data_IF_953646153957
#
_entry.id   IF_953646153957
#
_cell.length_a   1.000
_cell.length_b   1.000
_cell.length_c   1.000
_cell.angle_alpha   90.00
_cell.angle_beta   90.00
_cell.angle_gamma   90.00
#
_symmetry.space_group_name_H-M   'P 1'
#
loop_
_entity.id
_entity.type
_entity.pdbx_description
1 polymer ?
#
# COMPACT_ATOMS: atom_id res chain seq x y z
N UNK A 1 -10.45 4.56 1.89
CA UNK A 1 -9.80 3.72 2.64
C UNK A 1 -11.32 3.18 3.69
N UNK A 2 -12.50 4.24 3.86
CA UNK A 2 -12.97 3.23 4.62
C UNK A 2 -13.68 2.19 4.39
N UNK A 3 -13.63 1.42 2.94
CA UNK A 3 -13.88 0.18 2.57
C UNK A 3 -13.19 -0.67 2.87
N UNK A 4 -11.90 -0.56 3.10
CA UNK A 4 -11.03 -1.39 3.85
C UNK A 4 -11.34 -1.52 5.18
N UNK A 5 -11.61 -0.49 5.78
CA UNK A 5 -12.15 -0.37 7.69
C UNK A 5 -13.47 -1.26 7.88
N UNK A 6 -14.43 -0.94 6.68
CA UNK A 6 -15.53 -1.62 7.37
C UNK A 6 -15.73 -3.00 6.66
N UNK A 7 -14.94 -3.37 5.60
CA UNK A 7 -15.08 -4.52 5.14
C UNK A 7 -14.12 -5.79 5.05
N UNK A 8 -12.80 -5.03 5.49
CA UNK A 8 -11.97 -6.06 5.32
C UNK A 8 -10.80 -5.35 6.27
N UNK A 9 -11.58 -5.58 8.12
CA UNK A 9 -10.48 -4.91 8.83
C UNK A 9 -9.62 -5.90 9.42
N UNK A 10 -9.35 -6.14 8.90
CA UNK A 10 -8.04 -7.42 9.44
C UNK A 10 -7.02 -6.87 8.34
N UNK A 11 -7.07 -6.35 7.00
CA UNK A 11 -5.67 -5.93 6.59
C UNK A 11 -5.69 -4.28 6.16
N UNK A 12 -6.68 -3.62 6.88
CA UNK A 12 -6.82 -2.28 6.80
C UNK A 12 -5.72 -1.52 7.44
N UNK A 13 -5.26 -1.89 8.44
CA UNK A 13 -3.82 -0.98 9.38
C UNK A 13 -2.61 -1.32 8.42
N UNK A 14 -2.51 -2.52 6.87
CA UNK A 14 -1.52 -2.73 6.62
C UNK A 14 -1.69 -2.01 5.07
N UNK A 15 -2.07 -1.62 4.55
CA UNK A 15 -2.80 -1.04 3.70
C UNK A 15 -2.85 0.81 3.41
N UNK A 16 -2.96 1.38 3.10
CA UNK A 16 -2.61 2.86 3.21
C UNK A 16 -2.94 4.01 1.81
N UNK A 17 -3.13 5.01 1.91
CA UNK A 17 -3.20 5.76 0.93
C UNK A 17 -2.78 7.27 1.13
N UNK A 18 -1.75 7.76 0.40
CA UNK A 18 -1.41 8.95 0.92
C UNK A 18 -2.42 10.28 0.76
N UNK A 19 -2.53 11.19 1.35
CA UNK A 19 -3.36 12.46 1.87
C UNK A 19 -3.29 13.27 0.30
N UNK A 20 -4.30 13.53 0.03
CA UNK A 20 -4.59 14.18 -1.26
C UNK A 20 -4.29 16.04 -0.85
N UNK A 21 -3.41 16.70 -1.48
CA UNK A 21 -3.32 17.54 -1.07
C UNK A 21 -4.65 18.61 -2.54
N UNK A 22 -5.85 18.63 -2.30
CA UNK A 22 -6.58 19.15 -3.19
C UNK A 22 -6.86 20.56 -3.82
N UNK A 23 -5.61 21.55 -2.54
CA UNK A 23 -5.67 22.96 -2.84
C UNK A 23 -4.23 23.05 -3.51
N UNK A 24 -3.71 21.95 -3.66
CA UNK A 24 -2.14 21.99 -4.81
C UNK A 24 -2.45 21.05 -6.54
N UNK A 25 -3.40 20.88 -6.03
CA UNK A 25 -4.30 19.77 -7.37
C UNK A 25 -5.04 20.43 -8.28
N UNK A 26 -4.78 20.17 -9.60
CA UNK A 26 -5.96 21.08 -10.71
C UNK A 26 -5.91 19.76 -11.29
N UNK A 27 -7.05 19.81 -12.59
CA UNK A 27 -7.44 18.55 -12.99
C UNK A 27 -6.45 18.33 -13.88
N UNK A 28 -4.67 18.65 -14.18
CA UNK A 28 -4.07 17.46 -14.76
C UNK A 28 -2.96 17.42 -13.65
N UNK A 29 -2.89 18.29 -12.64
CA UNK A 29 -1.34 17.88 -11.97
C UNK A 29 -2.40 17.19 -10.12
N UNK A 30 -2.24 16.20 -9.85
CA UNK A 30 -2.50 15.19 -8.36
C UNK A 30 -1.15 15.22 -7.52
N UNK A 31 -1.43 15.97 -6.53
CA UNK A 31 -0.40 16.18 -5.71
C UNK A 31 -0.97 15.70 -4.43
N UNK A 32 0.17 15.16 -3.91
CA UNK A 32 -0.26 13.94 -2.72
C UNK A 32 1.07 14.04 -1.72
N UNK A 33 0.55 13.68 -0.81
CA UNK A 33 1.86 13.25 0.46
C UNK A 33 3.17 12.26 0.20
N UNK A 34 3.75 12.87 0.53
CA UNK A 34 5.14 11.94 -0.21
C UNK A 34 5.78 11.35 0.64
N UNK A 35 5.85 10.11 0.27
CA UNK A 35 6.46 8.53 0.72
C UNK A 35 7.60 8.06 0.72
N UNK A 36 8.26 8.46 1.68
CA UNK A 36 9.25 7.51 1.24
C UNK A 36 9.21 5.76 2.02
N UNK A 37 9.01 4.84 0.90
CA UNK A 37 9.08 3.39 0.90
C UNK A 37 9.99 2.95 -0.47
N UNK A 38 10.04 1.53 -0.60
CA UNK A 38 10.39 1.50 -1.94
C UNK A 38 8.95 0.47 -3.05
N UNK A 39 9.46 0.59 -4.06
CA UNK A 39 8.83 0.66 -5.01
C UNK A 39 8.28 -1.29 -5.44
N UNK A 40 7.40 -1.35 -5.26
CA UNK A 40 7.10 -3.16 -4.70
C UNK A 40 8.08 -4.45 -6.45
N UNK A 41 7.85 -3.49 -7.16
CA UNK A 41 9.26 -4.27 -8.00
C UNK A 41 11.07 -4.00 -8.08
N UNK A 42 11.19 -3.24 -6.90
CA UNK A 42 12.42 -3.22 -6.69
C UNK A 42 12.85 -3.94 -4.88
N UNK A 43 13.37 -4.98 -5.51
CA UNK A 43 13.78 -6.58 -4.81
C UNK A 43 14.50 -5.90 -3.81
N UNK A 44 15.96 -4.97 -4.27
CA UNK A 44 16.99 -4.81 -3.76
C UNK A 44 16.89 -3.51 -2.78
N UNK A 45 15.71 -2.69 -2.86
CA UNK A 45 15.45 -1.63 -2.09
C UNK A 45 14.30 -2.31 -0.89
N UNK A 46 13.87 -3.39 -1.24
CA UNK A 46 13.06 -3.98 -0.55
C UNK A 46 13.55 -4.84 1.04
N UNK A 47 14.49 -5.69 0.34
CA UNK A 47 15.59 -6.64 1.17
C UNK A 47 16.94 -5.15 2.23
N UNK A 48 16.66 -3.89 1.73
CA UNK A 48 17.77 -3.50 2.46
C UNK A 48 16.45 -2.75 3.43
N UNK A 49 15.29 -2.63 3.33
CA UNK A 49 14.25 -2.34 4.21
C UNK A 49 13.73 -3.68 5.74
N UNK A 50 14.83 -4.50 5.11
CA UNK A 50 14.93 -5.78 6.32
C UNK A 50 13.41 -6.35 6.14
N UNK A 51 12.74 -6.19 4.53
CA UNK A 51 11.34 -6.99 4.43
C UNK A 51 11.42 -8.54 3.33
N UNK A 52 10.93 -8.99 4.16
CA UNK A 52 10.70 -10.18 2.86
C UNK A 52 10.08 -10.32 1.83
N UNK A 53 10.43 -10.34 0.77
CA UNK A 53 9.53 -10.01 -0.35
C UNK A 53 8.53 -10.90 -0.32
N UNK A 54 8.70 -11.84 -0.27
CA UNK A 54 7.22 -13.01 -0.08
C UNK A 54 6.14 -12.78 0.87
N UNK A 55 6.37 -11.26 1.61
CA UNK A 55 5.46 -11.12 2.50
C UNK A 55 4.52 -10.03 1.85
N UNK A 56 5.51 -9.17 0.85
CA UNK A 56 4.78 -8.43 -0.01
C UNK A 56 4.11 -8.95 -0.87
N UNK A 57 4.48 -9.44 -1.44
CA UNK A 57 3.78 -10.61 -2.09
C UNK A 57 2.23 -11.24 -2.02
N UNK A 58 2.56 -11.58 -0.58
CA UNK A 58 1.02 -12.34 -0.03
C UNK A 58 0.24 -11.30 0.70
N UNK A 59 0.76 -10.39 0.81
CA UNK A 59 -0.25 -8.85 1.52
C UNK A 59 -1.09 -7.95 0.27
N UNK A 60 0.22 -8.10 -0.95
CA UNK A 60 -0.59 -7.02 -2.10
C UNK A 60 -1.54 -7.79 -2.66
N UNK A 61 -1.42 -9.53 -2.75
CA UNK A 61 -1.87 -10.24 -3.28
C UNK A 61 -3.31 -10.62 -2.66
N UNK A 62 -3.36 -10.17 -1.25
CA UNK A 62 -4.77 -10.47 0.15
C UNK A 62 -5.69 -8.93 -0.63
N UNK A 63 -4.67 -8.07 -0.75
CA UNK A 63 -4.89 -6.79 -0.68
C UNK A 63 -5.97 -6.75 -1.83
N UNK A 64 -5.34 -7.30 -3.37
CA UNK A 64 -6.29 -7.35 -4.31
C UNK A 64 -7.35 -8.45 -4.35
N UNK A 65 -7.20 -9.19 -3.44
CA UNK A 65 -8.06 -10.49 -3.79
C UNK A 65 -9.57 -9.55 -2.90
N UNK A 66 -9.28 -8.75 -2.01
CA UNK A 66 -10.25 -8.29 -0.82
C UNK A 66 -11.20 -6.82 -1.51
N UNK A 67 -10.00 -6.10 -2.39
CA UNK A 67 -10.90 -4.72 -3.12
C UNK A 67 -11.51 -5.82 -4.42
N UNK A 68 -11.59 -7.24 -5.40
CA UNK A 68 -11.80 -7.53 -6.43
C UNK A 68 -13.19 -8.10 -5.79
N UNK A 69 -13.28 -8.66 -4.67
CA UNK A 69 -14.34 -9.78 -4.11
C UNK A 69 -15.22 -9.11 -3.11
N UNK A 70 -14.76 -8.06 -2.32
CA UNK A 70 -15.76 -7.53 -1.06
C UNK A 70 -16.28 -5.92 -1.67
N UNK A 71 -15.26 -5.43 -2.10
CA UNK A 71 -15.37 -3.89 -1.94
C UNK A 71 -16.14 -3.56 -3.45
N UNK A 72 -16.33 -4.27 -4.32
CA UNK A 72 -16.87 -4.31 -5.82
C UNK A 72 -16.28 -2.93 -6.32
N UNK A 73 -15.12 -2.36 -5.58
CA UNK A 73 -14.46 -1.53 -6.62
C UNK A 73 -13.17 -2.16 -6.66
N UNK A 74 -12.60 -1.73 -7.46
CA UNK A 74 -11.18 -2.48 -7.92
C UNK A 74 -10.42 -0.95 -8.19
N UNK A 75 -9.08 -0.93 -7.60
CA UNK A 75 -8.47 -0.39 -8.54
C UNK A 75 -7.68 -0.62 -9.65
N UNK A 76 -8.25 0.07 -11.12
CA UNK A 76 -8.25 -0.32 -12.37
C UNK A 76 -6.45 -0.20 -12.80
N UNK A 77 -5.92 0.05 -12.22
CA UNK A 77 -4.67 -0.06 -12.72
C UNK A 77 -3.83 -0.44 -11.68
N UNK A 78 -3.41 -1.97 -11.14
CA UNK A 78 -2.83 -2.43 -10.48
C UNK A 78 -0.92 -2.65 -10.86
N UNK A 79 -0.80 -1.78 -11.79
CA UNK A 79 0.61 -1.87 -11.71
C UNK A 79 1.59 -1.41 -10.29
N UNK A 80 2.84 -2.30 -10.53
CA UNK A 80 3.89 -2.26 -9.82
C UNK A 80 4.12 -0.44 -9.73
N UNK A 81 4.21 0.17 -10.31
CA UNK A 81 4.33 2.00 -10.51
C UNK A 81 3.29 2.63 -9.31
N UNK A 82 2.18 2.09 -9.42
CA UNK A 82 1.23 2.95 -8.26
C UNK A 82 1.47 2.21 -6.81
N UNK A 83 2.26 0.90 -6.69
CA UNK A 83 2.18 0.18 -5.10
C UNK A 83 3.66 0.38 -4.75
N UNK A 84 3.32 0.94 -3.46
CA UNK A 84 5.03 1.12 -2.80
C UNK A 84 5.23 0.40 -1.14
N UNK A 85 6.09 -0.01 -1.15
CA UNK A 85 6.11 -0.96 0.48
C UNK A 85 7.09 -0.29 1.20
N UNK A 86 6.72 -0.16 2.92
CA UNK A 86 7.51 0.39 3.38
C UNK A 86 7.33 -0.89 5.36
N UNK A 87 8.05 -0.37 5.98
CA UNK A 87 7.75 -1.06 7.35
C UNK A 87 6.78 -0.04 8.00
N UNK A 88 6.02 -0.47 8.54
CA UNK A 88 4.79 -0.20 9.92
C UNK A 88 5.13 0.90 10.59
N UNK A 89 5.09 2.00 10.41
CA UNK A 89 5.62 3.16 11.46
C UNK A 89 5.14 2.58 12.78
N UNK A 90 4.90 2.28 13.79
CA UNK A 90 4.60 1.14 14.55
C UNK A 90 5.48 0.80 15.28
N UNK A 91 6.61 0.38 14.67
CA UNK A 91 7.50 -0.10 15.32
C UNK A 91 7.47 -1.83 15.64
N UNK A 92 6.08 -1.98 15.09
CA UNK A 92 5.69 -3.81 15.70
C UNK A 92 6.67 -4.69 14.78
N UNK A 93 7.34 -5.57 15.37
CA UNK A 93 8.18 -6.92 15.00
C UNK A 93 7.19 -7.89 14.81
N UNK A 94 7.09 -8.93 13.88
CA UNK A 94 6.59 -10.43 14.11
C UNK A 94 7.58 -10.92 15.19
N UNK A 95 6.87 -11.98 15.78
CA UNK A 95 7.92 -12.75 16.88
C UNK A 95 9.03 -13.27 16.07
N UNK A 96 8.85 -13.15 14.86
CA UNK A 96 10.34 -13.97 14.23
C UNK A 96 11.45 -12.55 14.30
N UNK A 97 11.08 -11.18 14.44
CA UNK A 97 12.06 -10.23 14.55
C UNK A 97 11.75 -9.46 13.35
N UNK A 98 10.91 -9.81 11.79
CA UNK A 98 10.69 -9.22 11.21
C UNK A 98 9.94 -7.87 10.74
N UNK A 99 9.80 -6.89 10.74
CA UNK A 99 9.05 -5.51 10.38
C UNK A 99 7.64 -5.78 9.83
N UNK A 100 6.87 -5.56 10.89
CA UNK A 100 5.42 -5.55 9.51
C UNK A 100 5.29 -4.70 8.93
N UNK A 101 4.98 -4.95 7.53
CA UNK A 101 5.09 -4.05 6.37
C UNK A 101 3.61 -3.41 5.83
N UNK A 102 3.70 -1.97 5.20
CA UNK A 102 2.58 -1.41 4.82
C UNK A 102 2.69 -1.21 3.66
N UNK A 103 1.68 -1.63 2.35
CA UNK A 103 1.53 -1.10 1.28
C UNK A 103 0.86 0.42 1.15
N UNK A 104 0.98 0.80 0.36
CA UNK A 104 1.13 2.28 0.09
C UNK A 104 0.57 2.51 -1.21
N UNK A 105 -0.84 2.56 -1.54
CA UNK A 105 -1.67 2.80 -3.14
C UNK A 105 -2.29 3.96 -3.32
N UNK A 106 -1.13 4.30 -4.26
CA UNK A 106 -1.53 5.48 -5.53
C UNK A 106 -2.60 5.68 -5.79
N UNK A 107 -3.74 6.53 -5.76
CA UNK A 107 -4.40 6.87 -6.72
C UNK A 107 -4.14 7.08 -7.87
N UNK A 108 -4.48 6.52 -8.60
CA UNK A 108 -4.65 6.94 -10.25
C UNK A 108 -6.32 7.09 -10.59
N UNK A 109 -7.01 8.37 -10.93
CA UNK A 109 -7.96 8.56 -10.72
C UNK A 109 -8.24 8.19 -12.34
N UNK A 110 -9.06 7.00 -12.50
CA UNK A 110 -9.54 6.73 -14.34
C UNK A 110 -10.62 7.83 -14.71
#
# INVERSE_FOLDING_TARGET
MDNFRTLSPRIADYVYAPRVYWNLSTSRLLTMEYMEAAQVNDLKSIQRLGIQPSDVVNLVSETFAEMMFKHGFVHCDPHAANLLVRPLPSGRRSIFGNPFISIVIFYVSC
#
